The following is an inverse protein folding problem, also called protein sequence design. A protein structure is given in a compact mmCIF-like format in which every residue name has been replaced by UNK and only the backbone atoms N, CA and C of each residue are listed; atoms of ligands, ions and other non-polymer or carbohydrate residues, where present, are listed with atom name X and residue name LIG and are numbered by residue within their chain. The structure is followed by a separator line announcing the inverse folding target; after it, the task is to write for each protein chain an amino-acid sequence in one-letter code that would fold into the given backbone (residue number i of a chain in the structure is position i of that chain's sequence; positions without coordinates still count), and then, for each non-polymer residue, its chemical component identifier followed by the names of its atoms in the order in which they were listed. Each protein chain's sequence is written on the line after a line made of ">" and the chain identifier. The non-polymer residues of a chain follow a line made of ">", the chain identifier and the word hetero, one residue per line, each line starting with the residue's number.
data_IF_142766078043
#
_entry.id   IF_142766078043
#
_cell.length_a   1.000
_cell.length_b   1.000
_cell.length_c   1.000
_cell.angle_alpha   90.00
_cell.angle_beta   90.00
_cell.angle_gamma   90.00
#
_symmetry.space_group_name_H-M   'P 1'
#
loop_
_entity.id
_entity.type
_entity.pdbx_description
1 polymer ?
#
# COMPACT_ATOMS: atom_id res chain seq x y z
N UNK A 1 -15.47 6.95 10.48
CA UNK A 1 -15.51 6.22 9.43
C UNK A 1 -15.45 7.37 8.06
N UNK A 2 -15.81 8.43 7.47
CA UNK A 2 -15.90 9.24 6.31
C UNK A 2 -14.73 9.59 5.77
N UNK A 3 -13.60 9.88 7.10
CA UNK A 3 -11.96 10.46 6.89
C UNK A 3 -11.43 8.67 6.46
N UNK A 4 -11.97 7.55 6.92
CA UNK A 4 -11.38 6.26 7.00
C UNK A 4 -11.57 5.78 5.31
N UNK A 5 -12.79 6.20 5.33
CA UNK A 5 -12.84 5.50 3.40
C UNK A 5 -12.17 6.33 2.52
N UNK A 6 -12.30 7.87 2.44
CA UNK A 6 -11.97 8.52 1.61
C UNK A 6 -9.87 8.89 2.07
N UNK A 7 -9.44 8.17 3.01
CA UNK A 7 -7.60 8.29 2.97
C UNK A 7 -7.48 7.22 2.70
N UNK A 8 -8.12 6.08 2.77
CA UNK A 8 -8.10 4.65 2.71
C UNK A 8 -8.49 4.41 0.84
N UNK A 9 -9.06 4.89 0.01
CA UNK A 9 -9.33 4.98 -0.91
C UNK A 9 -8.10 5.33 -1.80
N UNK A 10 -8.03 6.91 -1.38
CA UNK A 10 -7.13 7.64 -2.38
C UNK A 10 -5.73 6.84 -2.25
N UNK A 11 -5.36 6.19 -0.63
CA UNK A 11 -4.08 5.64 -0.84
C UNK A 11 -4.00 4.51 -1.42
N UNK A 12 -5.37 3.88 -1.55
CA UNK A 12 -5.40 2.27 -2.49
C UNK A 12 -5.07 3.04 -4.09
N UNK A 13 -5.72 3.88 -4.21
CA UNK A 13 -5.72 4.27 -5.82
C UNK A 13 -4.16 4.86 -5.87
N UNK A 14 -3.33 5.67 -5.16
CA UNK A 14 -2.01 5.67 -5.09
C UNK A 14 -1.13 4.19 -5.59
N UNK A 15 -1.86 3.96 -4.25
CA UNK A 15 -0.96 2.75 -4.26
C UNK A 15 -1.11 1.35 -5.55
N UNK A 16 -1.97 1.31 -5.99
CA UNK A 16 -2.90 0.76 -7.01
C UNK A 16 -1.97 1.49 -8.40
N UNK A 17 -2.06 2.64 -8.79
CA UNK A 17 -0.99 3.14 -10.10
C UNK A 17 0.82 2.79 -10.09
N UNK A 18 0.77 2.84 -8.30
CA UNK A 18 2.26 2.42 -7.80
C UNK A 18 2.59 1.39 -8.48
N UNK A 19 1.33 0.41 -8.14
CA UNK A 19 1.87 -0.96 -8.17
C UNK A 19 1.92 -1.30 -9.51
N UNK A 20 0.84 -0.55 -10.78
CA UNK A 20 1.63 -0.93 -12.44
C UNK A 20 2.92 -0.18 -12.68
N UNK A 21 2.74 0.54 -12.41
CA UNK A 21 4.52 1.43 -12.92
C UNK A 21 5.23 0.58 -12.00
N UNK A 22 5.76 -0.01 -11.27
CA UNK A 22 6.52 -0.72 -10.59
C UNK A 22 6.79 -2.19 -10.88
N UNK A 23 4.88 -2.59 -11.03
CA UNK A 23 4.94 -4.45 -11.51
C UNK A 23 5.52 -4.29 -13.37
N UNK A 24 5.10 -3.09 -14.08
CA UNK A 24 5.35 -3.34 -15.21
C UNK A 24 6.83 -2.95 -15.71
N UNK A 25 7.93 -2.38 -14.70
CA UNK A 25 8.93 -2.14 -14.58
C UNK A 25 9.47 -3.31 -14.29
N UNK A 26 9.01 -3.63 -13.23
CA UNK A 26 9.60 -5.25 -12.39
C UNK A 26 9.81 -6.69 -13.38
N UNK A 27 8.46 -6.83 -13.89
CA UNK A 27 8.47 -7.97 -14.56
C UNK A 27 8.65 -7.92 -16.29
N UNK A 28 8.70 -6.57 -16.66
CA UNK A 28 9.26 -6.47 -18.14
C UNK A 28 10.46 -6.86 -18.58
N UNK A 29 10.96 -7.48 -19.62
CA UNK A 29 12.05 -7.77 -19.85
C UNK A 29 13.19 -5.95 -20.11
N UNK A 30 11.84 -5.35 -20.85
CA UNK A 30 13.02 -4.28 -21.35
C UNK A 30 13.81 -3.14 -20.23
N UNK A 31 13.34 -3.24 -19.06
CA UNK A 31 14.01 -2.91 -17.99
C UNK A 31 15.04 -3.45 -17.19
N UNK A 32 15.81 -4.33 -17.81
CA UNK A 32 16.70 -5.28 -16.95
C UNK A 32 18.10 -4.36 -17.35
N UNK A 33 18.27 -2.92 -17.28
CA UNK A 33 19.12 -2.23 -17.17
C UNK A 33 19.34 -1.24 -16.09
N UNK A 34 17.95 -1.52 -15.40
CA UNK A 34 18.10 -1.21 -13.80
C UNK A 34 18.30 -2.11 -12.96
N UNK A 35 19.44 -1.47 -12.27
CA UNK A 35 19.94 -2.25 -10.65
C UNK A 35 18.47 -3.10 -9.92
N UNK A 36 18.55 -4.13 -10.12
CA UNK A 36 17.37 -5.17 -9.23
C UNK A 36 17.24 -4.33 -7.63
N UNK A 37 18.38 -4.23 -7.34
CA UNK A 37 18.18 -4.04 -5.74
C UNK A 37 17.06 -2.64 -5.29
N UNK A 38 17.48 -1.41 -7.09
CA UNK A 38 16.52 -0.06 -6.38
C UNK A 38 15.01 -0.74 -6.92
N UNK A 39 14.71 -1.50 -7.76
CA UNK A 39 13.30 -2.36 -8.06
C UNK A 39 13.16 -2.61 -6.48
N UNK A 40 13.58 -3.55 -6.24
CA UNK A 40 13.23 -4.02 -5.17
C UNK A 40 12.80 -3.41 -4.02
N UNK A 41 14.12 -2.48 -3.36
CA UNK A 41 13.68 -1.63 -2.92
C UNK A 41 12.40 -0.52 -2.50
N UNK A 42 12.02 0.43 -4.09
CA UNK A 42 10.92 0.86 -4.27
C UNK A 42 9.79 -0.18 -4.08
N UNK A 43 9.81 -1.34 -4.93
CA UNK A 43 8.44 -2.16 -4.39
C UNK A 43 7.72 -2.50 -2.60
N UNK A 44 9.53 -2.19 -1.77
CA UNK A 44 8.97 -2.41 -0.65
C UNK A 44 8.98 -0.80 0.22
N UNK A 45 9.57 0.41 -0.27
CA UNK A 45 9.38 1.64 0.24
C UNK A 45 8.39 2.22 0.10
N UNK A 46 7.69 2.45 -1.19
CA UNK A 46 6.70 3.35 -1.94
C UNK A 46 5.02 2.90 -1.46
N UNK A 47 5.08 1.17 -1.13
CA UNK A 47 3.92 0.61 -0.45
C UNK A 47 3.97 1.11 0.79
N UNK A 48 5.07 0.78 1.59
CA UNK A 48 5.23 1.03 3.13
C UNK A 48 5.02 2.92 3.14
N UNK A 49 5.37 3.96 2.32
CA UNK A 49 5.13 5.18 3.14
C UNK A 49 3.74 5.50 2.62
N UNK A 50 2.78 5.05 1.19
CA UNK A 50 1.84 5.20 1.03
C UNK A 50 0.61 4.94 2.18
N UNK A 51 0.51 3.38 2.79
CA UNK A 51 -0.04 2.75 3.57
C UNK A 51 0.01 3.42 4.75
N UNK A 52 1.60 4.00 5.33
CA UNK A 52 2.17 4.81 6.19
C UNK A 52 1.27 5.86 6.04
N UNK A 53 1.39 6.73 5.42
CA UNK A 53 1.12 7.91 5.29
C UNK A 53 -0.49 8.07 5.72
N UNK A 54 -1.50 6.52 4.64
CA UNK A 54 -3.42 6.72 4.85
C UNK A 54 -3.34 7.17 6.35
N UNK A 55 -2.62 5.79 7.51
CA UNK A 55 -2.71 5.61 8.20
C UNK A 55 -2.42 6.54 9.03
N UNK A 56 -1.32 7.27 8.96
CA UNK A 56 -0.56 8.89 9.92
C UNK A 56 -2.03 9.68 9.86
N UNK A 57 -2.69 10.37 8.14
CA UNK A 57 -3.27 11.02 8.05
C UNK A 57 -4.66 10.76 8.89
N UNK A 58 -5.26 9.25 8.45
CA UNK A 58 -6.40 8.91 9.63
C UNK A 58 -6.57 9.01 10.66
N UNK A 59 -5.21 8.44 11.65
CA UNK A 59 -4.89 8.54 13.36
C UNK A 59 -4.98 9.70 13.58
N UNK A 60 -4.57 10.48 12.71
CA UNK A 60 -4.33 12.34 13.20
C UNK A 60 -5.62 12.97 13.17
N UNK A 61 -6.28 12.82 12.16
CA UNK A 61 -7.92 13.33 12.10
C UNK A 61 -9.32 12.33 13.24
N UNK A 62 -8.65 11.13 13.24
CA UNK A 62 -9.49 10.89 14.48
C UNK A 62 -9.33 10.52 15.62
N UNK A 63 -8.20 10.43 16.06
CA UNK A 63 -6.84 11.05 17.43
C UNK A 63 -7.04 9.26 17.79
N UNK A 64 -7.34 8.36 17.20
CA UNK A 64 -6.82 6.61 17.29
C UNK A 64 -6.01 5.86 16.51
N UNK A 65 -5.97 5.15 16.58
CA UNK A 65 -4.67 3.72 15.99
C UNK A 65 -5.88 2.97 15.15
N UNK A 66 -6.73 2.88 15.30
CA UNK A 66 -7.95 1.76 14.92
C UNK A 66 -8.66 2.14 13.25
N UNK A 67 -8.87 3.72 13.29
CA UNK A 67 -9.33 4.34 12.01
C UNK A 67 -7.71 4.22 10.76
N UNK A 68 -6.85 4.62 11.18
CA UNK A 68 -5.27 4.07 10.69
C UNK A 68 -4.90 2.87 10.24
N UNK A 69 -5.40 1.75 10.69
CA UNK A 69 -5.35 0.22 10.69
C UNK A 69 -6.23 -0.11 9.30
N UNK A 70 -7.49 0.11 9.61
CA UNK A 70 -8.65 0.20 8.58
C UNK A 70 -8.38 0.76 7.40
N UNK A 71 -8.04 2.23 7.24
CA UNK A 71 -7.13 3.10 6.39
C UNK A 71 -6.21 2.17 5.50
N UNK A 72 -5.23 2.25 6.03
CA UNK A 72 -4.37 1.21 6.06
C UNK A 72 -4.29 0.13 4.92
N UNK A 73 -4.99 -0.91 5.91
CA UNK A 73 -5.47 -2.40 5.32
C UNK A 73 -6.61 -2.20 4.04
N UNK A 74 -7.23 -0.78 4.08
CA UNK A 74 -8.40 -0.58 2.98
C UNK A 74 -7.38 -0.58 1.56
N UNK A 75 -6.53 0.42 1.61
CA UNK A 75 -5.55 0.89 0.92
C UNK A 75 -4.94 -0.06 0.15
N UNK A 76 -4.22 -0.92 1.40
CA UNK A 76 -3.41 -2.40 1.04
C UNK A 76 -4.29 -3.10 0.13
N UNK A 77 -5.91 -3.71 0.26
CA UNK A 77 -6.28 -4.34 -0.29
C UNK A 77 -6.46 -4.40 -1.86
N UNK A 78 -6.55 -2.35 -2.34
CA UNK A 78 -6.72 -2.22 -3.11
C UNK A 78 -5.52 -2.65 -4.12
N UNK A 79 -4.27 -1.95 -3.54
CA UNK A 79 -3.05 -1.76 -3.92
C UNK A 79 -2.97 -3.53 -3.93
N UNK A 80 -3.00 -4.22 -3.27
CA UNK A 80 -2.69 -5.66 -3.38
C UNK A 80 -3.06 -6.76 -4.42
N UNK A 81 -4.99 -6.08 -4.86
CA UNK A 81 -5.70 -7.12 -5.71
C UNK A 81 -4.88 -6.13 -7.19
N UNK A 82 -4.58 -4.71 -7.51
CA UNK A 82 -4.17 -4.66 -8.28
C UNK A 82 -2.88 -4.63 -9.03
N UNK A 83 -1.75 -5.24 -7.62
CA UNK A 83 -0.71 -5.79 -8.06
C UNK A 83 -0.47 -7.18 -8.10
N UNK A 84 -1.87 -7.82 -7.51
CA UNK A 84 -2.02 -9.35 -8.15
C UNK A 84 -2.26 -9.29 -9.66
N UNK A 85 -3.46 -8.47 -9.55
CA UNK A 85 -3.54 -8.60 -11.05
C UNK A 85 -2.39 -8.17 -12.57
N UNK A 86 -1.68 -7.52 -12.13
CA UNK A 86 -0.20 -7.11 -12.66
C UNK A 86 0.10 -8.55 -12.47
N UNK A 87 0.70 -8.98 -11.93
CA UNK A 87 0.93 -10.60 -11.90
C UNK A 87 0.32 -11.81 -13.14
N UNK A 88 -1.31 -11.44 -12.93
CA UNK A 88 -1.83 -12.24 -13.73
C UNK A 88 -1.49 -11.79 -15.14
N UNK A 89 -1.62 -10.57 -15.17
CA UNK A 89 -1.38 -10.45 -16.66
C UNK A 89 0.03 -10.16 -17.49
N UNK A 90 0.58 -10.73 -16.77
CA UNK A 90 2.18 -10.99 -17.13
C UNK A 90 2.34 -12.76 -17.00
N UNK A 91 1.11 -13.32 -17.05
CA UNK A 91 0.93 -14.68 -16.56
C UNK A 91 1.62 -15.47 -15.69
N UNK A 92 1.52 -14.87 -14.09
CA UNK A 92 1.78 -15.96 -13.22
C UNK A 92 0.23 -16.19 -12.63
N UNK A 93 0.48 -17.53 -11.77
CA UNK A 93 -0.70 -17.68 -11.31
C UNK A 93 -2.21 -16.58 -10.74
N UNK A 94 -3.37 -16.67 -11.01
CA UNK A 94 -4.29 -16.15 -10.45
C UNK A 94 -4.56 -16.10 -8.82
N UNK A 95 -3.72 -16.82 -8.18
CA UNK A 95 -3.65 -17.16 -7.00
C UNK A 95 -2.98 -16.03 -6.22
N UNK A 96 -2.30 -15.08 -6.99
CA UNK A 96 -1.33 -14.05 -6.94
C UNK A 96 -2.48 -12.68 -5.96
N UNK A 97 -3.77 -12.59 -7.11
CA UNK A 97 -4.71 -12.02 -6.86
C UNK A 97 -4.89 -12.02 -5.19
N UNK A 98 -5.29 -12.81 -4.64
CA UNK A 98 -5.59 -13.87 -3.38
C UNK A 98 -4.89 -13.63 -2.29
N UNK A 99 -3.49 -13.59 -2.54
CA UNK A 99 -2.00 -13.36 -2.24
C UNK A 99 -2.02 -11.99 -1.81
N UNK A 100 -2.02 -11.35 -3.33
CA UNK A 100 -2.16 -9.66 -3.02
C UNK A 100 -3.08 -9.17 -1.99
N UNK A 101 -4.51 -9.78 -2.29
CA UNK A 101 -5.06 -9.21 -1.22
C UNK A 101 -5.09 -9.18 0.09
N UNK A 102 -4.88 -10.30 0.51
CA UNK A 102 -4.55 -10.73 2.13
C UNK A 102 -3.66 -9.94 2.46
N UNK A 103 -2.58 -10.40 1.83
CA UNK A 103 -0.81 -9.92 2.09
C UNK A 103 -1.31 -8.08 2.50
N UNK A 104 -1.79 -7.68 1.12
CA UNK A 104 -2.07 -6.12 1.26
C UNK A 104 -3.17 -5.49 2.43
N UNK A 105 -4.23 -6.41 2.96
CA UNK A 105 -5.16 -5.98 3.69
C UNK A 105 -4.02 -6.08 5.33
N UNK A 106 -3.24 -6.75 5.61
CA UNK A 106 -2.40 -7.19 6.57
C UNK A 106 -1.39 -6.27 6.64
N UNK A 107 -0.47 -6.32 5.70
CA UNK A 107 0.71 -5.05 5.69
C UNK A 107 0.12 -3.92 5.41
N UNK A 108 -0.83 -3.89 5.29
CA UNK A 108 -2.33 -2.63 5.36
C UNK A 108 -2.22 -2.14 6.51
N UNK A 109 -2.93 -2.66 7.09
CA UNK A 109 -3.57 -2.92 8.31
C UNK A 109 -2.13 -2.75 9.38
N UNK A 110 -0.84 -3.28 9.47
CA UNK A 110 -0.09 -3.21 9.89
C UNK A 110 0.73 -2.16 9.92
N UNK A 111 1.15 -1.65 9.13
CA UNK A 111 1.78 -0.14 8.20
C UNK A 111 0.76 0.95 8.77
N UNK A 112 0.01 0.97 8.21
CA UNK A 112 -1.01 1.97 8.33
C UNK A 112 -1.21 2.24 10.50
N UNK A 113 -1.62 0.84 11.22
CA UNK A 113 -1.87 1.49 12.38
C UNK A 113 -0.19 1.85 12.99
N UNK A 114 0.68 1.93 12.16
CA UNK A 114 2.26 2.05 12.88
C UNK A 114 2.29 3.63 12.22
N UNK A 115 1.42 4.17 11.58
CA UNK A 115 1.47 5.19 10.66
C UNK A 115 0.46 6.07 11.90
N UNK A 116 -0.68 5.82 12.32
CA UNK A 116 -1.62 6.06 13.58
C UNK A 116 -0.62 6.28 14.71
N UNK A 117 -0.03 5.49 14.98
CA UNK A 117 0.80 5.71 16.50
C UNK A 117 1.79 6.81 15.89
N UNK A 118 2.48 6.76 15.09
CA UNK A 118 3.47 8.31 14.86
C UNK A 118 2.64 9.58 15.44
N UNK A 119 1.48 9.64 14.28
CA UNK A 119 0.77 10.69 14.38
C UNK A 119 0.14 10.78 15.84
N UNK A 120 -0.55 9.96 16.72
CA UNK A 120 -0.71 10.11 18.53
C UNK A 120 0.36 10.46 18.92
N UNK A 121 1.42 10.12 18.63
CA UNK A 121 2.79 10.56 19.38
C UNK A 121 3.71 11.71 19.27
N UNK A 122 3.13 12.58 17.68
CA UNK A 122 3.23 14.06 17.90
C UNK A 122 2.86 14.81 18.82
N UNK A 123 3.68 15.93 19.70
CA UNK A 123 2.66 16.99 20.48
C UNK A 123 2.47 17.58 19.73
N UNK A 124 1.24 18.10 19.67
CA UNK A 124 0.39 19.27 19.04
C UNK A 124 1.04 20.70 19.41
N UNK A 125 2.01 21.17 18.13
CA UNK A 125 2.48 22.55 18.57
C UNK A 125 1.14 23.17 18.37
#
# INVERSE_FOLDING_TARGET
>A
MKVVKSEGLRGGVILGAAAVVLGVAGLSPFFTWIPEAILLALFVLVPVAILGVAGYRAGSREGRVVPGAVAGGLAGAIGGVVGGLIYVAFGKPVLNVMVGLVGGVLGGATVGASGAVLALRRPRA
#
